data_IF_453698845856
#
_entry.id   IF_453698845856
#
_cell.length_a   1.000
_cell.length_b   1.000
_cell.length_c   1.000
_cell.angle_alpha   90.00
_cell.angle_beta   90.00
_cell.angle_gamma   90.00
#
_symmetry.space_group_name_H-M   'P 1'
#
loop_
_entity.id
_entity.type
_entity.pdbx_description
1 polymer ?
#
# COMPACT_ATOMS: atom_id res chain seq x y z
N UNK A 1 -8.97 -2.47 6.53
CA UNK A 1 -8.76 -2.25 7.92
C UNK A 1 -9.78 -2.34 8.48
N UNK A 2 -10.99 -2.30 8.33
CA UNK A 2 -12.62 -2.25 8.76
C UNK A 2 -12.66 -3.98 8.97
N UNK A 3 -12.50 -4.56 7.74
CA UNK A 3 -12.34 -6.21 8.27
C UNK A 3 -11.23 -6.63 9.15
N UNK A 4 -10.06 -6.27 9.33
CA UNK A 4 -9.37 -6.24 10.26
C UNK A 4 -9.99 -6.41 11.67
N UNK A 5 -10.33 -5.38 12.14
CA UNK A 5 -11.13 -4.48 13.15
C UNK A 5 -12.01 -5.68 13.77
N UNK A 6 -13.01 -6.17 12.46
CA UNK A 6 -14.44 -6.68 13.20
C UNK A 6 -14.22 -8.11 12.85
N UNK A 7 -12.70 -8.67 12.40
CA UNK A 7 -12.55 -10.15 12.32
C UNK A 7 -11.35 -10.20 13.48
N UNK A 8 -10.95 -9.31 14.16
CA UNK A 8 -10.30 -9.75 15.62
C UNK A 8 -10.46 -10.04 16.71
N UNK A 9 -9.75 -11.57 17.40
CA UNK A 9 -10.64 -12.33 18.01
C UNK A 9 -9.31 -11.74 19.44
N UNK A 10 -8.94 -10.97 19.68
CA UNK A 10 -7.48 -10.60 20.52
C UNK A 10 -8.15 -10.73 22.06
N UNK A 11 -7.67 -11.15 22.92
CA UNK A 11 -8.30 -11.08 24.91
C UNK A 11 -7.94 -10.07 24.79
N UNK A 12 -7.05 -8.77 24.53
CA UNK A 12 -6.68 -6.73 25.08
C UNK A 12 -7.43 -6.63 23.74
N UNK A 13 -8.11 -5.80 24.26
CA UNK A 13 -8.78 -4.52 22.96
C UNK A 13 -7.42 -3.92 22.11
N UNK A 14 -6.64 -3.57 23.20
CA UNK A 14 -5.53 -2.44 22.93
C UNK A 14 -4.72 -3.39 21.78
N UNK A 15 -4.34 -4.44 21.72
CA UNK A 15 -3.94 -5.17 20.85
C UNK A 15 -4.81 -6.07 19.89
N UNK A 16 -5.67 -4.72 19.41
CA UNK A 16 -6.77 -5.87 18.37
C UNK A 16 -6.83 -5.11 17.15
N UNK A 17 -6.97 -5.62 16.06
CA UNK A 17 -7.34 -5.37 14.98
C UNK A 17 -5.82 -4.50 14.30
N UNK A 18 -6.28 -2.81 13.59
CA UNK A 18 -5.39 -2.31 13.21
C UNK A 18 -3.74 -1.69 14.54
N UNK A 19 -4.42 -2.02 15.75
CA UNK A 19 -3.13 -1.74 17.04
C UNK A 19 -1.93 -3.20 16.71
N UNK A 20 -1.49 -2.90 15.71
CA UNK A 20 -0.37 -3.48 15.22
C UNK A 20 1.24 -2.86 14.82
N UNK A 21 2.21 -3.60 14.22
CA UNK A 21 3.48 -2.76 13.91
C UNK A 21 2.87 -2.19 12.92
N UNK A 22 3.66 -1.34 12.48
CA UNK A 22 3.18 -0.16 11.24
C UNK A 22 3.71 -1.08 10.01
N UNK A 23 4.55 -1.99 9.94
CA UNK A 23 4.74 -2.63 9.09
C UNK A 23 4.04 -3.87 8.52
N UNK A 24 3.21 -4.28 9.44
CA UNK A 24 2.23 -4.69 9.00
C UNK A 24 0.61 -4.65 8.75
N UNK A 25 0.33 -3.28 9.34
CA UNK A 25 -0.89 -2.75 9.28
C UNK A 25 -1.49 -2.40 8.14
N UNK A 26 -0.90 -2.42 6.86
CA UNK A 26 -1.49 -2.44 5.49
C UNK A 26 -1.30 -3.50 5.24
N UNK A 27 -0.58 -4.96 5.25
CA UNK A 27 -0.85 -5.61 4.43
C UNK A 27 -1.75 -6.66 4.60
N UNK A 28 -3.09 -6.44 5.32
CA UNK A 28 -4.47 -7.01 5.10
C UNK A 28 -5.66 -6.62 4.21
N UNK A 29 -5.37 -5.17 4.00
CA UNK A 29 -5.92 -3.98 3.02
C UNK A 29 -5.55 -4.06 1.65
N UNK A 30 -4.05 -4.11 1.68
CA UNK A 30 -3.27 -4.45 0.49
C UNK A 30 -3.73 -5.88 -0.21
N UNK A 31 -3.30 -6.72 0.32
CA UNK A 31 -4.00 -8.48 -0.13
C UNK A 31 -5.20 -7.82 0.03
N UNK A 32 -6.51 -7.43 0.01
CA UNK A 32 -7.64 -7.42 -0.08
C UNK A 32 -7.94 -6.70 -1.38
N UNK A 33 -7.06 -6.29 -1.91
CA UNK A 33 -6.78 -5.05 -3.01
C UNK A 33 -7.17 -6.09 -4.06
N UNK A 34 -6.02 -7.34 -3.88
CA UNK A 34 -6.13 -8.46 -5.21
C UNK A 34 -7.37 -9.08 -5.52
N UNK A 35 -8.36 -8.93 -4.96
CA UNK A 35 -9.63 -9.66 -5.09
C UNK A 35 -10.54 -8.70 -5.63
N UNK A 36 -10.54 -7.65 -6.20
CA UNK A 36 -10.73 -6.61 -7.37
C UNK A 36 -10.51 -7.64 -9.11
N UNK A 37 -9.37 -8.00 -8.94
CA UNK A 37 -9.06 -8.78 -10.06
C UNK A 37 -8.86 -10.09 -10.39
N UNK A 38 -9.88 -10.70 -9.38
CA UNK A 38 -10.17 -12.00 -9.44
C UNK A 38 -11.16 -11.98 -10.47
N UNK A 39 -11.21 -12.95 -11.62
CA UNK A 39 -12.36 -13.25 -12.59
C UNK A 39 -13.09 -13.34 -11.96
N UNK A 40 -13.99 -13.97 -11.16
CA UNK A 40 -15.27 -14.49 -10.61
C UNK A 40 -15.88 -13.39 -10.26
N UNK A 41 -14.84 -12.66 -9.37
CA UNK A 41 -15.30 -11.10 -8.62
C UNK A 41 -15.44 -10.07 -9.47
N UNK A 42 -14.26 -9.90 -10.07
CA UNK A 42 -14.03 -8.80 -11.16
C UNK A 42 -15.71 -8.65 -12.34
N UNK A 43 -16.01 -10.00 -12.73
CA UNK A 43 -17.19 -10.34 -13.61
C UNK A 43 -18.52 -9.85 -13.06
N UNK A 44 -18.65 -9.91 -11.36
CA UNK A 44 -20.05 -9.79 -10.50
C UNK A 44 -19.98 -8.74 -10.88
N UNK A 45 -18.79 -7.68 -10.32
CA UNK A 45 -19.12 -6.23 -10.16
C UNK A 45 -19.11 -5.08 -11.20
N UNK A 46 -17.81 -5.68 -12.34
CA UNK A 46 -17.80 -4.87 -13.36
C UNK A 46 -18.76 -4.82 -14.52
N UNK A 47 -19.85 -4.03 -14.40
CA UNK A 47 -21.07 -3.79 -15.15
C UNK A 47 -21.59 -2.66 -15.39
N UNK A 48 -22.10 -2.30 -16.86
CA UNK A 48 -22.04 -1.05 -17.22
C UNK A 48 -23.58 -0.74 -16.27
N UNK A 49 -23.16 0.36 -15.94
CA UNK A 49 -23.98 1.20 -15.16
C UNK A 49 -25.91 1.19 -15.47
N UNK A 50 -26.11 1.62 -16.11
CA UNK A 50 -27.37 1.85 -17.07
C UNK A 50 -28.09 0.25 -17.96
N UNK A 51 -26.94 -0.43 -18.32
CA UNK A 51 -27.64 -1.52 -19.03
C UNK A 51 -27.40 -3.01 -18.21
N UNK A 52 -26.64 -3.37 -17.25
CA UNK A 52 -26.03 -4.02 -16.59
C UNK A 52 -25.45 -5.06 -16.97
N UNK A 53 -24.88 -4.33 -18.62
CA UNK A 53 -23.85 -5.63 -19.47
C UNK A 53 -22.68 -5.84 -19.00
N UNK A 54 -21.94 -6.98 -18.80
CA UNK A 54 -20.61 -7.23 -19.01
C UNK A 54 -19.71 -6.52 -19.45
N UNK A 55 -18.29 -6.05 -19.01
CA UNK A 55 -17.36 -5.38 -19.44
C UNK A 55 -16.95 -6.26 -20.94
N UNK A 56 -17.06 -5.65 -21.32
CA UNK A 56 -16.03 -5.85 -23.19
C UNK A 56 -14.87 -6.85 -22.70
N UNK A 57 -15.01 -7.90 -23.39
CA UNK A 57 -13.95 -9.06 -23.20
C UNK A 57 -12.65 -7.82 -23.46
N UNK A 58 -12.63 -7.30 -24.30
CA UNK A 58 -11.40 -6.55 -25.37
C UNK A 58 -10.81 -5.13 -24.27
N UNK A 59 -11.87 -4.93 -23.73
CA UNK A 59 -11.65 -3.52 -22.76
C UNK A 59 -11.03 -4.36 -21.55
N UNK A 60 -11.64 -5.59 -20.39
CA UNK A 60 -10.71 -6.19 -19.96
C UNK A 60 -9.61 -6.29 -20.14
N UNK A 61 -9.10 -7.73 -20.82
CA UNK A 61 -8.11 -7.69 -21.67
C UNK A 61 -7.15 -6.21 -21.46
N UNK A 62 -7.15 -5.40 -22.01
CA UNK A 62 -6.53 -4.00 -21.96
C UNK A 62 -6.35 -3.31 -20.55
N UNK A 63 -7.47 -3.31 -20.26
CA UNK A 63 -7.25 -3.39 -18.50
C UNK A 63 -6.57 -3.49 -17.85
N UNK A 64 -6.33 -5.48 -17.67
CA UNK A 64 -5.88 -6.61 -16.85
C UNK A 64 -4.11 -5.94 -17.28
N UNK A 65 -4.18 -5.64 -18.63
CA UNK A 65 -2.65 -5.36 -18.97
C UNK A 65 -2.02 -4.01 -18.36
N UNK A 66 -3.07 -3.02 -18.30
CA UNK A 66 -2.95 -2.03 -17.94
C UNK A 66 -1.96 -1.89 -16.68
N UNK A 67 -2.87 -2.71 -15.77
CA UNK A 67 -1.85 -3.12 -14.06
C UNK A 67 -0.79 -2.92 -13.93
N UNK A 68 0.40 -3.69 -15.07
CA UNK A 68 1.34 -4.17 -15.26
C UNK A 68 2.59 -2.62 -15.94
N UNK A 69 1.56 -2.28 -16.29
CA UNK A 69 2.29 -1.20 -17.01
C UNK A 69 2.61 0.02 -16.45
N UNK A 70 4.39 0.71 -16.48
CA UNK A 70 4.76 1.67 -15.81
C UNK A 70 4.89 1.32 -13.90
N UNK A 71 4.74 0.07 -13.92
CA UNK A 71 5.12 -0.40 -12.60
C UNK A 71 6.36 0.33 -11.78
N UNK A 72 7.35 0.25 -13.01
CA UNK A 72 8.42 1.56 -12.80
C UNK A 72 8.13 2.80 -12.03
N UNK A 73 7.57 3.24 -12.72
CA UNK A 73 6.82 4.79 -12.33
C UNK A 73 6.57 4.69 -10.53
N UNK A 74 5.09 3.79 -10.69
CA UNK A 74 4.45 3.82 -9.61
C UNK A 74 5.69 3.40 -8.03
N UNK A 75 6.63 2.40 -8.35
CA UNK A 75 7.77 2.25 -7.80
C UNK A 75 8.32 3.05 -6.86
N UNK A 76 8.80 3.97 -8.33
CA UNK A 76 10.00 5.13 -7.86
C UNK A 76 9.37 6.04 -7.34
N UNK A 77 7.77 6.53 -7.34
CA UNK A 77 7.13 7.51 -6.72
C UNK A 77 7.40 7.24 -5.49
N UNK A 78 6.71 5.98 -4.79
CA UNK A 78 6.62 5.47 -3.64
C UNK A 78 8.26 5.32 -2.94
N UNK A 79 9.07 4.93 -3.72
CA UNK A 79 10.44 4.69 -2.92
C UNK A 79 11.33 5.92 -2.88
N UNK A 80 10.79 7.24 -4.00
CA UNK A 80 11.37 8.11 -3.59
C UNK A 80 10.68 9.16 -1.91
N UNK A 81 9.22 9.04 -1.89
CA UNK A 81 8.40 9.57 -0.96
C UNK A 81 8.91 8.41 0.28
N UNK A 82 9.53 7.00 0.48
CA UNK A 82 10.09 6.48 1.57
C UNK A 82 11.44 7.41 1.81
N UNK A 83 12.41 7.31 0.94
CA UNK A 83 13.51 7.67 1.58
C UNK A 83 13.81 9.48 1.49
N UNK A 84 12.81 10.03 0.87
CA UNK A 84 12.13 11.34 1.48
C UNK A 84 12.07 11.46 3.31
N UNK A 85 10.87 10.47 3.68
CA UNK A 85 10.80 10.31 4.98
C UNK A 85 11.70 10.00 5.80
N UNK A 86 12.90 8.91 5.24
CA UNK A 86 13.87 8.82 6.19
C UNK A 86 15.11 10.10 6.25
N UNK A 87 14.98 10.31 5.46
CA UNK A 87 16.48 11.83 5.15
C UNK A 87 15.58 12.46 6.40
N UNK A 88 14.31 12.80 6.23
CA UNK A 88 13.80 14.29 7.16
C UNK A 88 14.00 13.53 8.83
N UNK A 89 13.86 12.17 8.76
CA UNK A 89 14.18 11.45 10.09
C UNK A 89 15.17 11.13 10.84
N UNK A 90 16.56 11.36 9.58
CA UNK A 90 17.87 10.92 10.59
C UNK A 90 18.62 12.19 10.45
N UNK A 91 18.48 13.35 10.22
CA UNK A 91 19.05 14.54 10.34
C UNK A 91 18.89 14.87 12.15
N UNK A 92 20.05 15.53 12.41
CA UNK A 92 20.11 16.55 13.74
C UNK A 92 19.10 17.52 13.96
N UNK A 93 18.96 17.91 15.07
CA UNK A 93 17.88 19.07 15.11
C UNK A 93 18.90 19.93 14.43
N UNK A 94 20.24 20.24 14.67
CA UNK A 94 21.26 21.59 14.22
C UNK A 94 21.24 21.61 12.31
N UNK A 95 20.89 20.25 11.78
CA UNK A 95 20.40 20.16 10.61
C UNK A 95 19.82 20.35 9.88
N UNK A 96 18.40 20.38 10.72
CA UNK A 96 17.01 21.28 10.03
C UNK A 96 17.38 22.37 9.53
N UNK A 97 16.81 22.02 8.20
CA UNK A 97 16.45 23.51 6.90
C UNK A 97 15.65 24.81 7.81
N UNK A 98 15.54 25.40 7.49
CA UNK A 98 14.79 26.45 7.85
C UNK A 98 13.33 25.86 6.82
N UNK A 99 12.05 26.20 6.69
CA UNK A 99 10.98 26.31 6.06
C UNK A 99 11.20 26.70 4.57
N UNK A 100 11.65 27.65 4.52
CA UNK A 100 12.38 28.12 3.33
C UNK A 100 13.17 27.03 2.43
N UNK A 101 14.00 26.70 3.01
CA UNK A 101 15.06 25.86 2.20
C UNK A 101 14.39 23.74 2.06
N UNK A 102 13.13 23.88 2.56
CA UNK A 102 12.71 22.45 2.61
C UNK A 102 12.91 21.69 1.24
N UNK A 103 12.53 22.62 0.28
CA UNK A 103 12.37 22.22 -1.09
C UNK A 103 13.73 22.14 -1.45
N UNK A 104 15.00 22.72 -1.25
CA UNK A 104 16.28 22.72 -1.63
C UNK A 104 16.39 20.93 -1.12
N UNK A 105 16.25 20.87 0.33
CA UNK A 105 16.72 19.64 1.07
C UNK A 105 15.73 18.80 0.54
N UNK A 106 15.18 18.71 0.14
CA UNK A 106 14.05 17.20 -0.84
C UNK A 106 14.93 17.26 -2.22
N UNK A 107 15.44 18.28 -2.82
CA UNK A 107 15.67 17.83 -4.39
C UNK A 107 17.38 17.71 -4.06
N UNK A 108 18.41 18.26 -3.08
CA UNK A 108 19.25 17.29 -2.88
C UNK A 108 19.59 15.85 -1.76
N UNK A 109 18.42 15.84 -0.72
CA UNK A 109 18.42 14.43 -0.79
C UNK A 109 18.07 13.18 -1.95
N UNK A 110 17.08 13.38 -2.54
CA UNK A 110 16.50 12.63 -3.65
C UNK A 110 17.84 12.41 -4.87
N UNK A 111 18.88 13.91 -4.61
CA UNK A 111 19.57 13.81 -6.01
C UNK A 111 21.03 12.71 -5.38
N UNK A 112 20.97 12.66 -4.26
CA UNK A 112 22.05 12.21 -3.66
C UNK A 112 21.93 10.37 -3.65
N UNK A 113 20.72 10.06 -3.44
CA UNK A 113 20.13 8.67 -3.83
C UNK A 113 20.01 8.11 -5.41
N UNK A 114 19.66 9.16 -6.26
CA UNK A 114 19.67 8.80 -7.56
C UNK A 114 18.56 9.27 -7.42
N UNK A 115 17.18 9.02 -7.12
CA UNK A 115 15.60 9.19 -7.31
C UNK A 115 15.58 10.93 -7.50
N UNK A 116 16.22 11.80 -7.86
CA UNK A 116 15.70 12.89 -8.14
C UNK A 116 15.33 13.19 -10.14
N UNK A 117 14.03 13.12 -10.07
CA UNK A 117 13.49 12.64 -11.15
C UNK A 117 12.19 13.86 -11.39
N UNK A 118 12.52 14.73 -12.44
CA UNK A 118 11.46 15.53 -12.59
C UNK A 118 10.28 15.13 -13.46
N UNK A 119 10.04 13.98 -14.01
CA UNK A 119 8.82 13.58 -14.82
C UNK A 119 8.47 12.11 -13.59
N UNK A 120 9.44 11.80 -12.67
CA UNK A 120 8.36 10.61 -11.74
C UNK A 120 9.22 11.33 -10.58
N UNK A 121 8.08 12.06 -9.97
CA UNK A 121 8.50 13.54 -8.35
C UNK A 121 7.78 12.24 -7.16
N UNK A 122 8.93 12.74 -6.14
CA UNK A 122 8.10 11.72 -5.09
C UNK A 122 6.57 12.03 -4.67
N UNK A 123 5.89 10.71 -4.63
CA UNK A 123 4.49 10.68 -4.30
C UNK A 123 3.94 11.84 -3.38
N UNK A 124 4.74 11.69 -2.45
CA UNK A 124 4.37 13.16 -1.27
C UNK A 124 5.94 14.30 -1.79
N UNK A 125 5.46 15.74 -1.36
CA UNK A 125 6.52 16.47 -1.07
C UNK A 125 6.59 17.00 0.18
N UNK A 126 7.29 17.03 1.02
CA UNK A 126 7.57 17.31 2.24
C UNK A 126 6.93 18.44 2.85
N UNK A 127 5.80 19.35 1.97
CA UNK A 127 4.79 20.47 2.37
C UNK A 127 3.53 20.11 2.59
N UNK A 128 3.28 19.09 1.96
CA UNK A 128 1.95 18.27 2.04
C UNK A 128 2.10 16.44 2.69
N UNK A 129 2.95 15.96 2.70
CA UNK A 129 3.64 14.59 3.23
C UNK A 129 2.60 14.10 4.67
N UNK A 130 1.68 14.69 4.86
CA UNK A 130 0.68 14.15 6.18
C UNK A 130 1.08 13.10 6.58
N UNK A 131 1.33 11.55 5.53
CA UNK A 131 1.13 10.45 6.13
C UNK A 131 2.57 10.94 7.96
N UNK A 132 3.27 11.36 7.44
CA UNK A 132 4.54 11.19 8.47
C UNK A 132 4.56 12.59 9.23
N UNK A 133 3.99 13.21 8.98
CA UNK A 133 3.90 14.73 10.05
C UNK A 133 2.51 14.75 10.87
N UNK A 134 1.56 13.89 10.48
CA UNK A 134 0.50 14.30 11.50
C UNK A 134 -0.69 12.78 11.37
N UNK A 135 0.25 11.75 10.35
CA UNK A 135 -0.40 10.44 10.11
C UNK A 135 -0.20 9.30 10.65
N UNK A 136 0.89 9.60 11.60
CA UNK A 136 1.69 8.59 12.24
C UNK A 136 2.61 7.44 11.52
N UNK A 137 2.83 8.50 10.52
CA UNK A 137 4.02 7.16 9.81
C UNK A 137 5.36 7.94 9.56
N UNK A 138 5.80 8.52 11.12
CA UNK A 138 7.43 9.26 10.94
C UNK A 138 8.15 8.16 11.00
N UNK A 139 9.35 8.28 9.94
CA UNK A 139 9.99 7.18 9.38
C UNK A 139 9.65 5.90 9.23
N UNK A 140 8.59 6.01 8.83
CA UNK A 140 7.87 4.82 8.45
C UNK A 140 6.92 4.61 7.45
N UNK A 141 7.29 5.18 6.51
CA UNK A 141 6.04 5.32 5.19
C UNK A 141 6.61 3.98 4.72
N UNK A 142 8.05 3.56 4.88
CA UNK A 142 8.74 2.43 4.15
C UNK A 142 7.78 0.94 4.21
N UNK A 143 6.75 1.08 5.08
CA UNK A 143 5.76 0.27 5.74
C UNK A 143 4.96 -0.43 4.54
N UNK A 144 4.55 0.47 3.54
CA UNK A 144 3.88 0.51 2.26
C UNK A 144 4.07 -0.68 1.61
N UNK A 145 5.81 -0.76 1.02
CA UNK A 145 6.29 -1.39 0.41
C UNK A 145 6.90 -3.00 1.47
N UNK A 146 7.24 -2.50 2.00
CA UNK A 146 7.22 -3.76 3.10
C UNK A 146 6.21 -4.64 3.04
N UNK A 147 4.75 -4.09 3.68
CA UNK A 147 3.34 -4.91 3.53
C UNK A 147 2.73 -5.48 2.13
N UNK A 148 3.02 -4.46 0.98
CA UNK A 148 2.93 -5.07 -0.29
C UNK A 148 3.58 -6.40 -0.40
N UNK A 149 4.91 -6.58 -0.07
CA UNK A 149 5.63 -7.37 -0.36
C UNK A 149 4.85 -8.93 -0.18
N UNK A 150 4.35 -8.83 1.73
CA UNK A 150 3.42 -9.47 2.57
C UNK A 150 1.97 -9.83 2.06
N UNK A 151 1.57 -9.24 1.61
CA UNK A 151 0.32 -9.21 0.51
C UNK A 151 0.77 -9.81 -0.65
N UNK A 152 1.35 -9.33 -1.34
CA UNK A 152 1.66 -10.37 -2.78
C UNK A 152 2.03 -11.52 -2.50
N UNK A 153 2.61 -12.33 -1.32
CA UNK A 153 2.50 -13.70 -1.01
C UNK A 153 1.64 -14.29 -0.51
N UNK A 154 0.54 -13.29 0.00
CA UNK A 154 -0.48 -14.44 0.71
C UNK A 154 -1.19 -14.03 -0.28
N UNK A 155 -1.15 -13.07 -1.59
CA UNK A 155 -2.22 -13.57 -2.92
C UNK A 155 -2.18 -14.38 -3.43
N UNK A 156 -0.34 -14.61 -3.87
CA UNK A 156 0.07 -16.02 -4.33
C UNK A 156 -0.51 -17.69 -3.97
N UNK A 157 -0.56 -17.54 -2.31
CA UNK A 157 -0.90 -18.44 -1.42
C UNK A 157 -2.46 -18.48 -2.10
N UNK A 158 -3.51 -17.63 -1.98
CA UNK A 158 -4.82 -17.47 -2.33
C UNK A 158 -4.70 -18.42 -3.74
N UNK A 159 -4.36 -17.65 -4.66
CA UNK A 159 -3.98 -17.79 -5.92
C UNK A 159 -3.56 -19.59 -6.27
N UNK A 160 -3.00 -20.18 -5.50
CA UNK A 160 -2.48 -21.12 -5.45
C UNK A 160 -3.23 -22.71 -4.83
N UNK A 161 -4.28 -22.13 -3.45
CA UNK A 161 -5.15 -23.16 -3.20
C UNK A 161 -6.24 -22.81 -3.06
N UNK A 162 -7.08 -21.78 -3.99
CA UNK A 162 -8.09 -21.65 -4.09
C UNK A 162 -8.77 -20.33 -4.14
N UNK A 163 -8.90 -19.41 -4.59
CA UNK A 163 -9.03 -17.48 -3.99
C UNK A 163 -10.30 -17.61 -3.19
N UNK A 164 -11.00 -18.49 -4.04
CA UNK A 164 -12.76 -18.22 -2.68
C UNK A 164 -12.79 -19.73 -2.38
N UNK A 165 -12.13 -19.63 -1.73
CA UNK A 165 -12.05 -21.34 -1.29
C UNK A 165 -12.60 -20.90 0.45
N UNK A 166 -13.56 -21.08 0.76
CA UNK A 166 -14.18 -20.99 2.33
C UNK A 166 -12.65 -21.19 3.68
N UNK A 167 -12.04 -22.73 2.86
CA UNK A 167 -10.96 -22.95 4.05
C UNK A 167 -10.03 -22.23 3.81
N UNK A 168 -9.47 -21.83 2.62
CA UNK A 168 -8.36 -20.74 2.75
C UNK A 168 -8.36 -19.32 2.97
N UNK A 169 -10.06 -18.99 3.52
CA UNK A 169 -10.51 -17.47 3.75
C UNK A 169 -10.42 -17.58 5.19
N UNK A 170 -10.87 -19.12 5.99
CA UNK A 170 -10.96 -19.02 7.28
C UNK A 170 -9.48 -19.59 7.92
N UNK A 171 -8.55 -20.01 7.37
CA UNK A 171 -7.26 -20.03 7.56
C UNK A 171 -6.84 -18.51 7.66
N UNK A 172 -7.00 -18.00 6.60
CA UNK A 172 -6.09 -16.12 7.14
C UNK A 172 -6.88 -15.99 8.46
N UNK A 173 -8.13 -15.56 8.35
CA UNK A 173 -8.79 -15.17 9.29
C UNK A 173 -8.42 -15.94 10.45
N UNK A 174 -8.04 -17.38 10.89
CA UNK A 174 -7.57 -17.47 11.78
C UNK A 174 -5.99 -17.61 12.51
N UNK A 175 -5.42 -17.57 11.24
CA UNK A 175 -4.08 -17.22 11.49
C UNK A 175 -3.49 -15.89 11.70
N UNK A 176 -4.59 -14.63 10.91
CA UNK A 176 -3.36 -13.67 10.53
C UNK A 176 -4.78 -12.37 11.74
N UNK A 177 -6.04 -12.50 10.93
CA UNK A 177 -6.87 -10.89 11.20
C UNK A 177 -7.56 -11.28 12.69
N UNK A 178 -7.50 -12.70 12.72
CA UNK A 178 -7.83 -12.61 14.50
C UNK A 178 -7.03 -12.31 15.18
N UNK A 179 -5.47 -12.09 15.08
CA UNK A 179 -4.39 -12.14 15.79
C UNK A 179 -4.40 -10.39 16.56
N UNK A 180 -4.80 -9.73 15.65
CA UNK A 180 -4.64 -8.34 15.72
C UNK A 180 -3.19 -7.60 14.80
#
# INVERSE_FOLDING_TARGET
HALHGILSDCKYNTLSGTAVARDFVEMPSQFNESFASIPEIFDHYARHTETGAAMPADLKERMLKSISFQTAYSLGENLAATCLDLAWHKISEEEVPSPYMAGAFEKEELHNIGLLNTQIPPRYSTSYFNHVWGGGYAAGYYSYLWTEVLAVNIADYFAKHGALDPAVGQAFRDKILSRG
#
